data_IF_768865697515
#
_entry.id   IF_768865697515
#
_cell.length_a   1.000
_cell.length_b   1.000
_cell.length_c   1.000
_cell.angle_alpha   90.00
_cell.angle_beta   90.00
_cell.angle_gamma   90.00
#
_symmetry.space_group_name_H-M   'P 1'
#
loop_
_entity.id
_entity.type
_entity.pdbx_description
1 polymer ?
#
# COMPACT_ATOMS: atom_id res chain seq x y z
N UNK A 1 -5.85 13.09 1.55
CA UNK A 1 -6.43 13.11 2.65
C UNK A 1 -7.38 11.04 3.32
N UNK A 2 -6.87 10.41 4.11
CA UNK A 2 -7.57 9.47 3.89
C UNK A 2 -9.00 9.07 4.52
N UNK A 3 -8.92 10.22 5.44
CA UNK A 3 -10.89 10.80 5.74
C UNK A 3 -10.28 10.08 6.84
N UNK A 4 -9.46 9.82 7.63
CA UNK A 4 -9.22 9.40 9.37
C UNK A 4 -9.28 7.83 8.92
N UNK A 5 -8.64 7.44 7.98
CA UNK A 5 -7.68 5.99 7.22
C UNK A 5 -9.16 4.94 8.07
N UNK A 6 -10.78 5.45 7.44
CA UNK A 6 -11.83 4.95 7.33
C UNK A 6 -11.99 3.53 6.51
N UNK A 7 -11.02 3.57 5.17
CA UNK A 7 -11.58 2.56 3.80
C UNK A 7 -10.37 2.04 3.83
N UNK A 8 -10.23 0.50 4.30
CA UNK A 8 -9.28 0.00 4.09
C UNK A 8 -8.97 -0.74 3.12
N UNK A 9 -8.08 -0.74 2.23
CA UNK A 9 -7.99 -1.78 1.20
C UNK A 9 -7.74 -3.19 1.34
N UNK A 10 -6.46 -3.10 2.45
CA UNK A 10 -5.91 -4.84 2.62
C UNK A 10 -4.86 -4.66 3.76
N UNK A 11 -4.67 -5.78 4.21
CA UNK A 11 -3.66 -5.75 5.68
C UNK A 11 -2.82 -7.37 5.14
N UNK A 12 -1.69 -7.23 5.32
CA UNK A 12 -0.11 -7.78 5.86
C UNK A 12 0.27 -7.97 6.79
N UNK A 13 1.33 -8.84 7.16
CA UNK A 13 2.46 -8.66 7.85
C UNK A 13 2.91 -7.53 8.21
N UNK A 14 3.01 -6.89 7.02
CA UNK A 14 3.87 -5.14 7.05
C UNK A 14 3.15 -4.26 7.31
N UNK A 15 1.42 -4.29 7.59
CA UNK A 15 0.93 -3.21 8.36
C UNK A 15 -0.39 -3.28 7.21
N UNK A 16 -1.00 -2.11 7.38
CA UNK A 16 -2.43 -2.28 6.92
C UNK A 16 -2.30 -0.99 5.46
N UNK A 17 -3.45 -1.16 5.01
CA UNK A 17 -3.34 -0.53 3.81
C UNK A 17 -4.66 0.57 3.55
N UNK A 18 -4.63 1.54 3.11
CA UNK A 18 -5.70 2.43 3.09
C UNK A 18 -6.00 3.20 1.99
N UNK A 19 -7.38 3.50 1.02
CA UNK A 19 -7.52 4.79 0.45
C UNK A 19 -7.34 6.23 0.78
N UNK A 20 -6.77 7.13 -0.25
CA UNK A 20 -6.53 8.11 0.33
C UNK A 20 -7.18 8.99 -1.34
N UNK A 21 -7.17 10.55 -0.69
CA UNK A 21 -6.85 11.24 -1.96
C UNK A 21 -5.77 12.61 -2.16
N UNK A 22 -5.08 12.47 -2.63
CA UNK A 22 -4.08 13.87 -2.43
C UNK A 22 -5.10 14.98 -3.10
N UNK A 23 -4.27 16.19 -2.75
CA UNK A 23 -4.81 17.60 -2.98
C UNK A 23 -4.98 18.00 -4.51
N UNK A 24 -3.87 17.13 -5.57
CA UNK A 24 -4.32 17.07 -6.80
C UNK A 24 -5.67 16.54 -7.22
N UNK A 25 -6.08 15.54 -6.13
CA UNK A 25 -7.49 14.83 -6.89
C UNK A 25 -6.71 13.35 -7.55
N UNK A 26 -5.59 13.19 -6.97
CA UNK A 26 -4.86 11.78 -7.63
C UNK A 26 -5.66 10.72 -5.78
N UNK A 27 -6.12 9.55 -6.53
CA UNK A 27 -6.35 8.50 -5.91
C UNK A 27 -5.21 7.74 -5.29
N UNK A 28 -4.82 7.25 -3.97
CA UNK A 28 -3.60 6.64 -3.69
C UNK A 28 -4.08 5.58 -2.25
N UNK A 29 -3.03 4.72 -2.76
CA UNK A 29 -3.16 3.61 -1.18
C UNK A 29 -1.84 4.20 -0.58
N UNK A 30 -2.30 4.58 0.76
CA UNK A 30 -1.40 4.47 2.01
C UNK A 30 -1.16 3.01 2.49
N UNK A 31 -0.06 2.87 2.77
CA UNK A 31 0.41 1.66 3.55
C UNK A 31 1.00 1.87 4.78
N UNK A 32 -0.01 1.81 6.07
CA UNK A 32 0.88 2.16 6.90
C UNK A 32 1.35 0.95 7.76
N UNK A 33 2.82 0.96 7.74
CA UNK A 33 3.71 0.21 8.23
C UNK A 33 3.58 -0.10 9.73
N UNK A 34 3.81 -1.27 9.97
CA UNK A 34 3.55 -2.01 11.58
C UNK A 34 4.69 -1.40 12.66
N UNK A 35 5.22 -1.65 13.34
CA UNK A 35 6.25 -1.21 13.81
C UNK A 35 7.34 -2.19 13.57
N UNK A 36 8.71 -1.37 13.61
CA UNK A 36 9.65 -1.94 12.23
C UNK A 36 10.29 -3.32 12.82
N UNK A 37 10.18 -4.54 12.68
CA UNK A 37 10.58 -5.68 12.69
C UNK A 37 12.55 -5.48 12.90
N UNK A 38 12.58 -4.65 12.04
CA UNK A 38 13.87 -4.45 11.47
C UNK A 38 15.03 -2.99 11.96
N UNK A 39 14.40 -2.27 13.04
CA UNK A 39 15.17 -1.07 12.95
C UNK A 39 14.28 -0.14 12.19
N UNK A 40 13.38 0.09 11.46
CA UNK A 40 13.25 1.10 9.96
C UNK A 40 14.09 0.24 8.56
N UNK A 41 14.33 -0.98 8.51
CA UNK A 41 15.36 -1.28 7.41
C UNK A 41 14.96 -1.50 6.43
N UNK A 42 13.44 -2.24 6.72
CA UNK A 42 12.30 -2.99 5.54
C UNK A 42 11.66 -1.51 5.02
N UNK A 43 11.34 -0.24 5.80
CA UNK A 43 11.09 1.25 5.41
C UNK A 43 12.02 1.76 4.52
N UNK A 44 13.39 1.71 4.86
CA UNK A 44 14.45 2.40 4.27
C UNK A 44 14.93 1.63 2.84
N UNK A 45 14.60 0.34 2.40
CA UNK A 45 14.62 -0.69 1.77
C UNK A 45 13.40 -0.43 0.69
N UNK A 46 12.64 -0.49 0.71
CA UNK A 46 11.44 -0.24 -0.15
C UNK A 46 11.26 1.12 -0.63
N UNK A 47 11.68 2.21 0.33
CA UNK A 47 11.97 3.98 -0.20
C UNK A 47 13.08 3.70 -1.65
N UNK A 48 14.16 3.07 -0.55
CA UNK A 48 15.42 3.04 -1.98
C UNK A 48 15.72 2.32 -3.18
N UNK A 49 14.60 1.19 -3.18
CA UNK A 49 14.75 0.38 -3.99
C UNK A 49 13.25 0.69 -5.06
N UNK A 50 11.87 0.31 -4.29
CA UNK A 50 10.36 0.98 -5.06
C UNK A 50 10.71 2.40 -5.72
N UNK A 51 11.16 2.98 -4.64
CA UNK A 51 11.09 4.66 -5.21
C UNK A 51 12.00 4.98 -6.41
N UNK A 52 12.89 4.21 -6.78
CA UNK A 52 13.29 4.29 -8.29
C UNK A 52 12.69 3.94 -9.47
N UNK A 53 11.95 2.63 -9.52
CA UNK A 53 11.68 1.66 -10.32
C UNK A 53 10.37 2.91 -10.45
N UNK A 54 10.21 3.43 -12.25
CA UNK A 54 8.81 3.34 -12.93
C UNK A 54 8.86 2.57 -14.24
N UNK A 55 7.99 1.81 -13.81
CA UNK A 55 7.64 0.55 -14.80
C UNK A 55 5.86 0.32 -14.71
N UNK A 56 5.79 -0.14 -16.36
CA UNK A 56 3.93 -0.44 -16.13
C UNK A 56 3.81 -1.28 -15.43
N UNK A 57 3.97 -2.60 -15.36
CA UNK A 57 3.68 -3.27 -14.11
C UNK A 57 4.27 -3.42 -12.89
N UNK A 58 4.82 -2.41 -12.31
CA UNK A 58 4.92 -2.28 -10.80
C UNK A 58 4.37 -0.99 -9.83
N UNK A 59 4.07 -1.02 -9.20
CA UNK A 59 2.79 -0.07 -8.47
C UNK A 59 3.96 1.46 -8.29
N UNK A 60 3.29 2.19 -8.70
CA UNK A 60 4.30 3.56 -8.52
C UNK A 60 4.33 4.05 -6.94
N UNK A 61 5.37 4.02 -6.55
CA UNK A 61 5.97 5.09 -5.34
C UNK A 61 5.63 6.26 -5.43
N UNK A 62 4.51 7.00 -4.71
CA UNK A 62 4.10 8.48 -4.51
C UNK A 62 5.04 9.15 -4.14
N UNK A 63 5.41 8.96 -2.91
CA UNK A 63 6.08 9.15 -1.70
C UNK A 63 5.97 8.51 -0.51
N UNK A 64 6.58 9.11 0.62
CA UNK A 64 6.67 8.55 2.34
C UNK A 64 6.30 9.38 2.95
N UNK A 65 5.97 8.53 4.14
CA UNK A 65 5.61 9.73 5.17
C UNK A 65 6.54 9.22 6.67
N UNK A 66 7.08 10.09 7.30
CA UNK A 66 7.77 9.67 8.97
C UNK A 66 7.30 10.69 9.67
N UNK A 67 6.60 10.07 10.96
CA UNK A 67 6.12 11.11 11.78
C UNK A 67 6.73 9.99 12.91
N UNK A 68 7.71 10.74 14.05
CA UNK A 68 7.67 10.13 15.11
C UNK A 68 8.19 8.81 14.61
N UNK A 69 7.82 7.75 15.39
CA UNK A 69 7.53 6.07 15.12
C UNK A 69 6.58 5.47 14.00
N UNK A 70 5.74 6.49 13.73
CA UNK A 70 4.69 6.30 12.45
C UNK A 70 5.98 5.93 11.13
N UNK A 71 5.84 4.99 10.28
CA UNK A 71 6.03 5.28 8.54
C UNK A 71 4.65 4.79 7.79
N UNK A 72 4.32 5.69 7.21
CA UNK A 72 3.84 5.19 5.92
C UNK A 72 4.52 5.32 4.36
N UNK A 73 3.87 4.12 3.52
CA UNK A 73 4.72 4.50 2.26
C UNK A 73 3.06 4.70 1.46
N UNK A 74 3.10 5.56 0.35
CA UNK A 74 1.99 6.17 -0.68
C UNK A 74 2.89 5.87 -2.06
N UNK A 75 1.70 4.85 -2.60
CA UNK A 75 1.43 4.55 -3.88
C UNK A 75 0.33 5.05 -4.76
N UNK A 76 -0.25 4.73 -5.89
CA UNK A 76 -0.95 4.98 -6.71
C UNK A 76 -1.71 3.97 -6.65
N UNK A 77 -2.97 4.46 -6.52
CA UNK A 77 -4.74 3.48 -6.53
C UNK A 77 -4.57 2.39 -7.44
N UNK A 78 -4.71 1.17 -7.11
CA UNK A 78 -5.69 0.57 -8.47
C UNK A 78 -6.57 0.08 -8.32
N UNK A 79 -7.88 0.29 -9.39
CA UNK A 79 -9.32 0.32 -9.07
C UNK A 79 -9.62 -0.98 -8.99
N UNK A 80 -8.64 -1.96 -9.31
CA UNK A 80 -9.28 -3.37 -9.75
C UNK A 80 -8.77 -4.38 -8.80
N UNK A 81 -7.90 -4.01 -7.24
CA UNK A 81 -7.81 -4.42 -6.16
C UNK A 81 -6.83 -5.45 -6.62
N UNK A 82 -6.48 -6.35 -5.52
CA UNK A 82 -5.54 -7.42 -5.88
C UNK A 82 -5.81 -8.48 -6.54
N UNK A 83 -5.04 -9.40 -7.05
CA UNK A 83 -5.03 -10.63 -8.12
C UNK A 83 -5.61 -11.71 -7.54
N UNK A 84 -5.34 -11.97 -5.85
CA UNK A 84 -5.82 -13.12 -5.32
C UNK A 84 -7.34 -12.98 -5.49
N UNK A 85 -8.25 -11.68 -5.67
CA UNK A 85 -9.57 -11.53 -5.54
C UNK A 85 -10.32 -12.25 -6.68
N UNK A 86 -9.42 -12.65 -7.49
CA UNK A 86 -10.18 -12.82 -9.27
C UNK A 86 -9.34 -13.91 -9.55
N UNK A 87 -8.56 -15.07 -8.65
CA UNK A 87 -8.02 -16.36 -8.85
C UNK A 87 -8.53 -17.02 -8.02
N UNK A 88 -9.22 -16.61 -6.39
CA UNK A 88 -9.68 -17.61 -5.32
C UNK A 88 -11.05 -17.77 -5.50
N UNK A 89 -12.06 -17.04 -6.75
CA UNK A 89 -13.14 -17.67 -6.91
C UNK A 89 -13.36 -18.84 -8.03
N UNK A 90 -12.35 -19.78 -8.01
CA UNK A 90 -12.15 -21.12 -8.73
C UNK A 90 -12.28 -22.81 -8.22
N UNK A 91 -12.77 -22.00 -6.51
CA UNK A 91 -12.78 -23.46 -5.49
C UNK A 91 -14.27 -23.76 -4.87
N UNK A 92 -14.70 -22.74 -5.07
CA UNK A 92 -16.78 -22.78 -4.72
C UNK A 92 -17.19 -22.95 -5.86
N UNK A 93 -17.08 -24.36 -7.03
CA UNK A 93 -18.45 -25.45 -7.66
C UNK A 93 -17.92 -26.37 -7.38
N UNK A 94 -18.58 -26.72 -6.00
CA UNK A 94 -18.51 -28.14 -5.85
C UNK A 94 -19.74 -28.20 -5.55
N UNK A 95 -20.89 -29.08 -5.67
CA UNK A 95 -22.30 -29.49 -5.60
C UNK A 95 -21.97 -30.52 -4.39
#
# INVERSE_FOLDING_TARGET
>A
MTRGFKEKLGEGGYGSVYKGKLQSGRDIAVKMLSKPKAGGQDFMNEVATIGRIHHVNVVGLVGYCVEGTKRALVYDFMPNGSLDKYISTSQEESP
#
